data_IF_421141351433
#
_entry.id   IF_421141351433
#
_cell.length_a   1.000
_cell.length_b   1.000
_cell.length_c   1.000
_cell.angle_alpha   90.00
_cell.angle_beta   90.00
_cell.angle_gamma   90.00
#
_symmetry.space_group_name_H-M   'P 1'
#
loop_
_entity.id
_entity.type
_entity.pdbx_description
1 polymer ?
#
# COMPACT_ATOMS: atom_id res chain seq x y z
N UNK A 1 -22.76 -14.67 -9.70
CA UNK A 1 -21.86 -14.78 -8.25
C UNK A 1 -20.45 -14.63 -8.93
N UNK A 2 -19.87 -13.53 -9.21
CA UNK A 2 -18.25 -13.88 -9.52
C UNK A 2 -17.51 -13.19 -8.11
N UNK A 3 -16.87 -15.00 -7.28
CA UNK A 3 -16.37 -14.10 -6.98
C UNK A 3 -14.93 -13.43 -6.82
N UNK A 4 -14.53 -12.43 -6.68
CA UNK A 4 -13.28 -11.94 -7.57
C UNK A 4 -12.73 -12.66 -6.84
N UNK A 5 -11.29 -13.09 -8.06
CA UNK A 5 -10.23 -13.79 -7.75
C UNK A 5 -9.30 -12.78 -7.14
N UNK A 6 -8.79 -13.47 -5.84
CA UNK A 6 -7.80 -12.38 -5.41
C UNK A 6 -6.36 -12.42 -6.45
N UNK A 7 -6.82 -11.47 -7.07
CA UNK A 7 -5.35 -11.50 -7.53
C UNK A 7 -4.06 -11.90 -7.22
N UNK A 8 -3.00 -12.53 -7.75
CA UNK A 8 -2.21 -12.92 -6.47
C UNK A 8 -0.69 -11.93 -6.65
N UNK A 9 -1.01 -10.87 -6.18
CA UNK A 9 0.00 -10.21 -5.79
C UNK A 9 -0.57 -9.74 -4.02
N UNK A 10 0.29 -8.29 -3.57
CA UNK A 10 -0.01 -7.88 -2.45
C UNK A 10 -0.93 -7.12 -2.34
N UNK A 11 -1.85 -6.84 -1.60
CA UNK A 11 -3.13 -6.02 -1.25
C UNK A 11 -2.80 -4.68 -2.29
N UNK A 12 -3.36 -4.33 -3.10
CA UNK A 12 -3.32 -3.36 -3.15
C UNK A 12 -4.12 -1.94 -1.67
N UNK A 13 -3.40 -1.16 -0.82
CA UNK A 13 -3.70 -0.35 0.12
C UNK A 13 -4.02 0.49 -0.07
N UNK A 14 -4.44 1.21 -1.28
CA UNK A 14 -5.41 2.29 -1.88
C UNK A 14 -6.67 2.10 -2.16
N UNK A 15 -6.78 0.85 -2.22
CA UNK A 15 -8.17 0.34 -2.10
C UNK A 15 -8.95 -0.12 -0.78
N UNK A 16 -10.25 0.48 -0.52
CA UNK A 16 -10.94 -0.03 0.85
C UNK A 16 -11.19 -1.76 0.89
N UNK A 17 -11.01 -2.82 -0.27
CA UNK A 17 -11.11 -3.99 -0.21
C UNK A 17 -9.32 -4.75 0.25
N UNK A 18 -8.14 -4.02 -0.29
CA UNK A 18 -7.15 -4.39 0.12
C UNK A 18 -6.38 -3.74 1.24
N UNK A 19 -6.96 -2.41 1.76
CA UNK A 19 -7.17 -1.86 2.71
C UNK A 19 -7.56 -3.18 4.16
N UNK A 20 -8.53 -3.43 4.10
CA UNK A 20 -9.64 -4.06 4.68
C UNK A 20 -8.59 -5.72 5.59
N UNK A 21 -8.54 -6.39 3.82
CA UNK A 21 -7.38 -7.42 4.59
C UNK A 21 -6.58 -7.68 4.75
N UNK A 22 -5.99 -6.64 5.02
CA UNK A 22 -4.14 -6.12 5.38
C UNK A 22 -4.38 -5.70 6.74
N UNK A 23 -5.72 -4.89 7.17
CA UNK A 23 -6.17 -4.56 8.18
C UNK A 23 -6.25 -5.58 9.02
N UNK A 24 -7.34 -6.64 8.72
CA UNK A 24 -7.78 -7.70 9.63
C UNK A 24 -6.53 -8.89 10.10
N UNK A 25 -5.73 -9.08 8.91
CA UNK A 25 -3.91 -10.09 8.19
C UNK A 25 -3.65 -9.27 9.51
N UNK A 26 -3.08 -8.51 10.06
CA UNK A 26 -2.44 -7.65 10.85
C UNK A 26 -2.67 -6.86 12.26
N UNK A 27 -3.74 -6.69 12.68
CA UNK A 27 -4.25 -5.38 13.53
C UNK A 27 -4.00 -6.20 14.94
N UNK A 28 -4.27 -7.92 15.59
CA UNK A 28 -4.14 -7.93 16.59
C UNK A 28 -2.71 -8.22 16.83
N UNK A 29 -1.72 -8.67 15.65
CA UNK A 29 -0.02 -9.02 15.62
C UNK A 29 0.71 -6.99 16.27
N UNK A 30 -0.18 -6.24 15.19
CA UNK A 30 0.81 -5.00 15.62
C UNK A 30 0.28 -4.15 17.23
N UNK A 31 -1.30 -4.51 17.32
CA UNK A 31 -2.06 -3.87 18.75
C UNK A 31 -1.13 -4.10 19.81
N UNK A 32 -1.12 -6.29 19.43
CA UNK A 32 -0.40 -6.66 20.52
C UNK A 32 0.87 -6.41 20.70
N UNK A 33 1.75 -5.87 19.82
CA UNK A 33 3.02 -5.57 20.04
C UNK A 33 3.02 -4.21 20.74
N UNK A 34 2.25 -3.03 20.29
CA UNK A 34 2.12 -1.68 20.51
C UNK A 34 1.75 -1.66 22.07
N UNK A 35 0.91 -2.62 22.61
CA UNK A 35 0.02 -2.46 23.95
C UNK A 35 1.01 -3.23 24.95
N UNK A 36 2.23 -3.94 24.22
CA UNK A 36 3.32 -4.25 25.64
C UNK A 36 4.39 -3.01 25.51
N UNK A 37 4.65 -2.27 24.57
CA UNK A 37 5.71 -0.71 24.98
C UNK A 37 5.00 0.28 25.29
N UNK A 38 3.38 0.44 25.34
CA UNK A 38 2.79 1.59 26.03
C UNK A 38 1.53 0.99 26.91
N UNK A 39 1.76 2.02 28.15
CA UNK A 39 0.87 1.28 29.21
C UNK A 39 -0.45 1.85 29.42
N UNK A 40 -0.68 3.16 28.21
CA UNK A 40 -1.60 3.50 27.80
C UNK A 40 -2.69 3.06 26.80
N UNK A 41 -3.98 2.37 26.79
CA UNK A 41 -4.86 1.80 25.65
C UNK A 41 -4.99 2.66 24.27
N UNK A 42 -5.79 4.14 24.99
CA UNK A 42 -5.61 4.82 24.11
C UNK A 42 -4.76 5.01 23.05
N UNK A 43 -3.55 5.53 23.57
CA UNK A 43 -1.88 5.58 23.20
C UNK A 43 -1.95 4.36 22.13
N UNK A 44 -1.71 3.30 22.22
CA UNK A 44 -1.63 1.82 21.53
C UNK A 44 -2.92 2.36 20.73
N UNK A 45 -3.63 2.47 20.45
CA UNK A 45 -4.81 2.25 19.50
C UNK A 45 -4.21 3.55 18.35
N UNK A 46 -3.92 4.79 18.95
CA UNK A 46 -3.39 6.07 18.00
C UNK A 46 -2.24 5.24 16.96
N UNK A 47 -1.58 5.05 18.02
CA UNK A 47 0.29 4.44 17.47
C UNK A 47 -0.15 3.44 16.50
N UNK A 48 -1.29 2.60 16.74
CA UNK A 48 -1.61 1.15 15.48
C UNK A 48 -2.24 2.18 14.58
N UNK A 49 -3.05 2.47 14.91
CA UNK A 49 -3.36 3.90 13.20
C UNK A 49 -2.41 4.53 12.18
N UNK A 50 -1.63 4.95 13.61
CA UNK A 50 -0.53 5.52 12.76
C UNK A 50 0.89 4.84 12.04
N UNK A 51 0.64 3.64 12.14
CA UNK A 51 1.58 2.39 11.06
C UNK A 51 0.66 1.86 10.58
N UNK A 52 -0.57 1.77 9.75
CA UNK A 52 -1.32 1.78 9.11
C UNK A 52 -2.04 2.72 8.02
N UNK A 53 -1.71 4.21 8.32
CA UNK A 53 -1.28 5.13 7.73
C UNK A 53 -0.07 5.13 6.92
N UNK A 54 0.84 4.91 7.85
CA UNK A 54 2.04 5.31 7.17
C UNK A 54 2.16 3.78 5.79
N UNK A 55 1.96 2.83 6.25
CA UNK A 55 1.71 1.79 5.24
C UNK A 55 1.11 1.88 3.88
N UNK A 56 -0.18 2.70 4.00
CA UNK A 56 -0.93 3.29 2.45
C UNK A 56 0.09 4.54 1.95
N UNK A 57 0.24 5.21 3.15
CA UNK A 57 1.41 6.37 2.76
C UNK A 57 2.87 5.97 1.39
N UNK A 58 2.76 4.54 1.90
CA UNK A 58 4.17 4.06 1.42
C UNK A 58 4.08 3.82 -0.26
N UNK A 59 2.70 3.41 -0.02
CA UNK A 59 1.88 2.77 -1.72
C UNK A 59 1.82 3.87 -2.74
N UNK A 60 1.05 4.79 -1.84
CA UNK A 60 0.69 5.98 -2.38
C UNK A 60 1.87 6.08 -3.36
N UNK A 61 3.13 6.72 -2.53
CA UNK A 61 4.72 7.24 -2.92
C UNK A 61 5.07 6.33 -4.54
N UNK A 62 5.07 5.22 -4.15
CA UNK A 62 5.38 3.92 -5.30
C UNK A 62 4.84 4.32 -6.28
N UNK A 63 3.39 4.48 -6.48
CA UNK A 63 2.83 4.50 -7.51
C UNK A 63 2.80 6.18 -8.45
N UNK A 64 3.11 7.27 -7.45
CA UNK A 64 3.72 8.33 -8.37
C UNK A 64 4.76 8.33 -8.55
N UNK A 65 5.88 7.20 -8.66
CA UNK A 65 6.92 6.78 -9.53
C UNK A 65 6.88 6.03 -10.39
N UNK A 66 5.80 6.09 -12.02
CA UNK A 66 5.97 5.84 -13.12
C UNK A 66 6.93 6.11 -13.80
N UNK A 67 8.00 5.32 -14.32
CA UNK A 67 9.24 5.56 -15.09
C UNK A 67 8.57 5.94 -16.48
N UNK A 68 8.98 7.36 -16.75
CA UNK A 68 8.60 7.89 -17.91
C UNK A 68 9.71 7.26 -19.34
N UNK A 69 8.98 6.59 -19.92
CA UNK A 69 8.95 6.19 -21.18
C UNK A 69 10.06 6.97 -21.96
N UNK A 70 11.61 6.74 -21.97
CA UNK A 70 12.69 7.50 -22.79
C UNK A 70 12.10 7.90 -24.62
N UNK A 71 11.70 9.13 -24.57
CA UNK A 71 11.16 9.21 -25.85
C UNK A 71 11.68 8.20 -27.05
N UNK A 72 10.57 7.98 -28.34
CA UNK A 72 11.35 7.01 -29.30
C UNK A 72 12.31 7.78 -30.23
N UNK A 73 13.08 7.51 -30.09
CA UNK A 73 13.79 8.03 -31.15
C UNK A 73 13.72 8.01 -32.76
N UNK A 74 12.70 9.02 -33.17
CA UNK A 74 11.97 8.95 -34.67
C UNK A 74 13.15 9.82 -35.29
N UNK A 75 14.23 8.74 -35.87
CA UNK A 75 14.90 9.03 -37.07
C UNK A 75 14.37 8.49 -38.64
N UNK A 76 13.17 9.00 -38.79
CA UNK A 76 12.73 9.51 -39.72
C UNK A 76 13.15 10.31 -40.32
N UNK A 77 14.11 10.09 -41.62
CA UNK A 77 14.28 11.43 -42.37
C UNK A 77 15.71 10.82 -43.61
N UNK A 78 14.60 11.36 -44.54
CA UNK A 78 15.78 11.09 -45.93
C UNK A 78 16.22 9.84 -46.82
N UNK A 79 15.71 9.00 -47.80
CA UNK A 79 15.22 9.80 -48.78
C UNK A 79 16.47 10.02 -49.40
N UNK A 80 17.45 9.12 -50.57
CA UNK A 80 17.42 9.48 -51.68
C UNK A 80 18.22 8.01 -52.50
#
# INVERSE_FOLDING_TARGET
>A
MLSPRHETGPPDLTTPEGFGAFYEEHIDAVLGFVTRRVAEPHLAADLTADVFLAAMGSQLRKSSRTPTSRPARSTTGRSS
#
